data_IF_902852071123
#
_entry.id   IF_902852071123
#
_cell.length_a   1.000
_cell.length_b   1.000
_cell.length_c   1.000
_cell.angle_alpha   90.00
_cell.angle_beta   90.00
_cell.angle_gamma   90.00
#
_symmetry.space_group_name_H-M   'P 1'
#
loop_
_entity.id
_entity.type
_entity.pdbx_description
1 polymer ?
#
# COMPACT_ATOMS: atom_id res chain seq x y z
N UNK A 1 -24.54 2.55 15.86
CA UNK A 1 -25.06 1.83 14.96
C UNK A 1 -23.21 1.31 13.81
N UNK A 2 -22.22 2.24 14.61
CA UNK A 2 -20.90 1.48 14.58
C UNK A 2 -20.17 0.64 14.69
N UNK A 3 -20.65 -0.09 16.01
CA UNK A 3 -20.44 -1.37 16.92
C UNK A 3 -20.91 -2.18 17.43
N UNK A 4 -22.37 -3.09 16.29
CA UNK A 4 -22.32 -4.05 16.21
C UNK A 4 -21.77 -4.73 15.60
N UNK A 5 -20.80 -6.30 16.59
CA UNK A 5 -20.13 -6.63 15.04
C UNK A 5 -21.59 -7.65 14.28
N UNK A 6 -21.08 -7.59 13.23
CA UNK A 6 -21.81 -8.00 12.14
C UNK A 6 -21.70 -9.61 12.36
N UNK A 7 -22.49 -10.12 12.31
CA UNK A 7 -22.35 -12.17 12.44
C UNK A 7 -21.72 -12.27 11.39
N UNK A 8 -21.14 -11.66 10.32
CA UNK A 8 -19.49 -11.91 9.30
C UNK A 8 -18.36 -10.94 9.54
N UNK A 9 -18.36 -10.09 10.64
CA UNK A 9 -16.95 -9.57 10.73
C UNK A 9 -15.66 -10.31 10.89
N UNK A 10 -15.83 -11.45 11.09
CA UNK A 10 -14.68 -13.20 11.50
C UNK A 10 -13.73 -12.49 10.07
N UNK A 11 -14.60 -12.85 9.07
CA UNK A 11 -14.46 -13.09 7.42
C UNK A 11 -13.20 -11.51 7.20
N UNK A 12 -13.49 -10.69 7.47
CA UNK A 12 -12.91 -9.67 7.40
C UNK A 12 -11.64 -9.80 8.81
N UNK A 13 -11.92 -10.04 9.49
CA UNK A 13 -10.41 -10.29 10.48
C UNK A 13 -9.36 -11.60 9.68
N UNK A 14 -10.19 -12.79 9.07
CA UNK A 14 -9.55 -13.63 8.53
C UNK A 14 -8.78 -13.20 7.44
N UNK A 15 -9.59 -12.45 6.72
CA UNK A 15 -8.88 -11.65 5.39
C UNK A 15 -7.93 -10.62 5.63
N UNK A 16 -7.52 -10.07 6.97
CA UNK A 16 -6.46 -9.39 7.19
C UNK A 16 -5.58 -10.00 7.74
N UNK A 17 -5.93 -11.10 8.53
CA UNK A 17 -4.56 -11.87 8.70
C UNK A 17 -4.27 -13.03 7.58
N UNK A 18 -4.79 -13.03 7.00
CA UNK A 18 -4.22 -13.47 5.53
C UNK A 18 -3.43 -12.78 4.77
N UNK A 19 -4.14 -11.61 4.95
CA UNK A 19 -3.34 -10.49 3.68
C UNK A 19 -1.95 -10.38 4.91
N UNK A 20 -1.79 -9.92 5.85
CA UNK A 20 -0.78 -9.72 6.91
C UNK A 20 0.57 -10.97 6.47
N UNK A 21 -0.09 -12.02 6.28
CA UNK A 21 0.94 -13.64 6.48
C UNK A 21 1.35 -13.47 5.21
N UNK A 22 0.61 -13.34 3.65
CA UNK A 22 1.07 -13.32 2.56
C UNK A 22 1.90 -12.09 2.02
N UNK A 23 1.77 -10.75 2.88
CA UNK A 23 2.79 -9.65 2.96
C UNK A 23 4.07 -10.15 3.51
N UNK A 24 3.59 -11.10 4.91
CA UNK A 24 5.39 -11.79 5.33
C UNK A 24 5.56 -12.04 4.51
N UNK A 25 5.00 -13.36 3.80
CA UNK A 25 5.58 -14.47 3.38
C UNK A 25 6.76 -13.90 2.12
N UNK A 26 5.57 -12.50 1.40
CA UNK A 26 6.09 -11.70 -0.13
C UNK A 26 8.07 -11.47 0.57
N UNK A 27 7.65 -10.70 1.47
CA UNK A 27 9.35 -10.14 2.28
C UNK A 27 10.41 -11.22 2.08
N UNK A 28 9.51 -12.41 2.97
CA UNK A 28 10.55 -13.18 2.96
C UNK A 28 11.13 -13.86 2.15
N UNK A 29 10.08 -14.04 1.33
CA UNK A 29 10.93 -15.04 -0.21
C UNK A 29 11.64 -13.67 -1.34
N UNK A 30 11.30 -12.75 -0.97
CA UNK A 30 12.10 -11.29 -1.83
C UNK A 30 13.25 -11.72 -1.03
N UNK A 31 13.50 -11.88 0.25
CA UNK A 31 14.93 -11.48 1.33
C UNK A 31 16.12 -12.80 1.23
N UNK A 32 14.83 -13.98 0.89
CA UNK A 32 15.49 -15.34 1.25
C UNK A 32 16.06 -15.89 0.25
N UNK A 33 15.89 -15.14 -1.26
CA UNK A 33 15.94 -16.28 -2.54
C UNK A 33 16.84 -15.58 -3.58
N UNK A 34 16.83 -15.81 -4.48
CA UNK A 34 17.71 -14.69 -5.45
C UNK A 34 17.39 -13.50 -6.06
N UNK A 35 16.00 -13.13 -5.56
CA UNK A 35 15.42 -12.06 -5.65
C UNK A 35 16.07 -10.37 -4.73
N UNK A 36 16.97 -11.41 -3.68
CA UNK A 36 17.83 -10.26 -2.87
C UNK A 36 19.44 -9.51 -3.22
N UNK A 37 19.53 -10.38 -4.45
CA UNK A 37 20.78 -10.16 -5.61
C UNK A 37 20.23 -9.24 -6.93
N UNK A 38 18.96 -9.29 -7.06
CA UNK A 38 18.51 -8.98 -8.27
C UNK A 38 17.74 -7.27 -7.71
N UNK A 39 17.52 -6.40 -8.95
CA UNK A 39 17.32 -4.63 -8.86
C UNK A 39 15.98 -4.80 -8.65
N UNK A 40 15.29 -3.93 -7.47
CA UNK A 40 13.99 -3.71 -6.97
C UNK A 40 13.02 -3.97 -8.33
N UNK A 41 13.54 -3.02 -9.15
CA UNK A 41 13.16 -3.04 -10.61
C UNK A 41 12.13 -3.89 -11.03
N UNK A 42 13.38 -5.07 -11.79
CA UNK A 42 13.24 -6.47 -12.01
C UNK A 42 11.92 -7.23 -11.01
N UNK A 43 12.73 -7.22 -9.61
CA UNK A 43 11.91 -7.99 -8.34
C UNK A 43 9.75 -7.16 -9.01
N UNK A 44 10.20 -6.27 -9.41
CA UNK A 44 8.46 -5.22 -9.09
C UNK A 44 8.07 -5.99 -10.76
N UNK A 45 9.10 -5.93 -11.61
CA UNK A 45 8.31 -6.33 -13.07
C UNK A 45 7.74 -8.36 -13.05
N UNK A 46 8.80 -8.58 -12.13
CA UNK A 46 8.27 -9.91 -11.98
C UNK A 46 6.81 -10.34 -11.16
N UNK A 47 6.66 -9.83 -9.84
CA UNK A 47 5.31 -9.51 -9.47
C UNK A 47 4.30 -9.02 -9.95
N UNK A 48 4.15 -7.97 -10.82
CA UNK A 48 3.49 -7.50 -11.53
C UNK A 48 3.05 -7.96 -13.19
N UNK A 49 4.17 -8.69 -13.64
CA UNK A 49 3.78 -9.67 -14.80
C UNK A 49 3.04 -11.21 -14.43
N UNK A 50 3.89 -12.03 -13.23
CA UNK A 50 3.28 -12.79 -12.62
C UNK A 50 1.94 -12.80 -12.05
N UNK A 51 1.25 -11.51 -11.45
CA UNK A 51 -0.04 -10.76 -11.26
C UNK A 51 -1.39 -10.88 -12.31
N UNK A 52 -0.12 -9.98 -13.24
CA UNK A 52 -1.11 -9.71 -14.63
C UNK A 52 -1.31 -11.24 -15.29
N UNK A 53 -0.81 -12.12 -15.39
CA UNK A 53 -1.17 -13.71 -15.81
C UNK A 53 -1.99 -14.28 -15.21
N UNK A 54 -1.68 -14.17 -13.77
CA UNK A 54 -2.33 -14.97 -12.79
C UNK A 54 -3.46 -14.93 -12.22
N UNK A 55 -3.54 -13.28 -11.95
CA UNK A 55 -5.22 -13.31 -11.21
C UNK A 55 -6.19 -13.05 -12.77
N UNK A 56 -6.40 -12.48 -13.76
CA UNK A 56 -7.14 -12.89 -14.38
C UNK A 56 -7.72 -14.64 -14.96
N UNK A 57 -6.83 -15.18 -14.94
CA UNK A 57 -6.76 -17.13 -14.81
C UNK A 57 -7.81 -17.14 -13.83
N UNK A 58 -7.27 -16.66 -12.32
CA UNK A 58 -8.18 -16.66 -10.74
C UNK A 58 -9.37 -16.26 -11.28
N UNK A 59 -9.16 -15.41 -11.44
CA UNK A 59 -11.04 -14.25 -11.73
C UNK A 59 -11.98 -15.12 -12.45
N UNK A 60 -11.17 -15.57 -13.33
CA UNK A 60 -12.19 -16.61 -14.43
C UNK A 60 -12.75 -18.14 -13.39
N UNK A 61 -11.70 -18.33 -12.77
CA UNK A 61 -11.93 -19.94 -11.81
C UNK A 61 -12.90 -19.11 -11.10
N UNK A 62 -12.89 -18.41 -10.23
CA UNK A 62 -13.86 -17.72 -9.58
C UNK A 62 -15.00 -17.43 -9.74
N UNK A 63 -15.15 -17.61 -10.85
CA UNK A 63 -16.77 -17.57 -11.79
C UNK A 63 -17.10 -16.01 -11.57
N UNK A 64 -16.30 -15.17 -11.23
CA UNK A 64 -16.48 -13.55 -11.60
C UNK A 64 -17.01 -12.75 -12.48
N UNK A 65 -17.92 -12.17 -12.54
CA UNK A 65 -18.61 -11.58 -14.15
C UNK A 65 -17.25 -11.03 -14.33
N UNK A 66 -15.96 -10.36 -14.16
CA UNK A 66 -15.13 -9.08 -14.63
C UNK A 66 -15.53 -8.22 -14.59
N UNK A 67 -14.91 -7.37 -15.57
CA UNK A 67 -15.39 -5.92 -15.38
C UNK A 67 -16.08 -5.70 -16.71
N UNK A 68 -17.78 -5.73 -17.00
CA UNK A 68 -18.74 -5.41 -18.01
C UNK A 68 -18.67 -4.24 -18.12
N UNK A 69 -18.38 -3.72 -19.04
CA UNK A 69 -18.50 -2.18 -19.21
C UNK A 69 -18.28 -0.61 -18.43
N UNK A 70 -16.66 -0.95 -18.27
CA UNK A 70 -16.75 -0.23 -17.39
C UNK A 70 -16.99 1.04 -17.63
N UNK A 71 -16.80 2.41 -17.05
CA UNK A 71 -17.34 3.82 -17.39
C UNK A 71 -15.94 4.37 -17.34
N UNK A 72 -16.00 5.55 -18.05
CA UNK A 72 -14.70 6.27 -18.39
C UNK A 72 -14.05 6.60 -16.78
N UNK A 73 -15.17 6.90 -15.72
CA UNK A 73 -14.08 6.58 -14.41
C UNK A 73 -13.54 5.86 -14.00
N UNK A 74 -14.07 4.47 -14.57
CA UNK A 74 -13.21 3.32 -13.71
C UNK A 74 -11.53 3.44 -14.91
N UNK A 75 -11.77 3.69 -16.01
CA UNK A 75 -10.41 3.38 -16.88
C UNK A 75 -9.74 4.82 -16.28
N UNK A 76 -10.25 5.79 -15.96
CA UNK A 76 -9.28 7.06 -15.45
C UNK A 76 -8.65 6.83 -13.85
N UNK A 77 -9.27 5.92 -12.82
CA UNK A 77 -8.91 5.40 -12.25
C UNK A 77 -7.86 4.48 -12.43
N UNK A 78 -8.17 3.37 -13.08
CA UNK A 78 -7.11 2.42 -13.67
C UNK A 78 -6.20 2.85 -13.68
N UNK A 79 -5.97 3.62 -14.61
CA UNK A 79 -4.62 4.70 -15.38
C UNK A 79 -4.23 5.45 -14.04
N UNK A 80 -4.79 6.68 -13.36
CA UNK A 80 -4.43 7.06 -12.41
C UNK A 80 -3.65 6.20 -11.40
N UNK A 81 -3.87 4.87 -10.73
CA UNK A 81 -3.56 4.01 -10.04
C UNK A 81 -2.28 2.82 -10.73
N UNK A 82 -2.03 2.90 -11.83
CA UNK A 82 -1.04 2.05 -12.98
C UNK A 82 -0.13 2.92 -13.04
N UNK A 83 -0.50 4.03 -13.42
CA UNK A 83 0.86 5.00 -14.17
C UNK A 83 1.07 5.86 -13.35
N UNK A 84 0.57 6.59 -12.56
CA UNK A 84 0.72 7.10 -11.71
C UNK A 84 1.31 7.20 -10.19
N UNK A 85 0.39 6.48 -9.77
CA UNK A 85 0.28 5.90 -7.95
C UNK A 85 1.74 4.78 -7.91
N UNK A 86 1.36 3.87 -9.47
CA UNK A 86 2.36 2.81 -9.20
C UNK A 86 3.63 3.14 -10.09
N UNK A 87 3.43 3.04 -11.23
CA UNK A 87 4.57 3.50 -12.01
C UNK A 87 5.20 4.83 -11.55
N UNK A 88 5.19 5.94 -11.79
CA UNK A 88 5.67 7.50 -11.54
C UNK A 88 6.20 7.54 -9.91
N UNK A 89 5.12 6.50 -8.83
CA UNK A 89 5.72 6.45 -7.74
C UNK A 89 6.57 5.45 -7.33
N UNK A 90 7.24 4.84 -8.36
CA UNK A 90 8.15 3.83 -8.09
C UNK A 90 9.53 3.77 -8.63
N UNK A 91 9.18 4.96 -9.61
CA UNK A 91 10.50 5.56 -10.82
C UNK A 91 11.58 7.07 -9.46
N UNK A 92 10.10 7.70 -9.47
CA UNK A 92 10.38 8.63 -8.08
C UNK A 92 11.27 7.95 -6.91
N UNK A 93 10.48 7.02 -6.18
CA UNK A 93 11.15 6.33 -5.15
C UNK A 93 12.94 5.92 -5.73
N UNK A 94 12.97 5.58 -6.57
CA UNK A 94 14.04 4.48 -7.42
C UNK A 94 15.15 6.04 -7.19
N UNK A 95 14.50 6.96 -8.16
CA UNK A 95 15.69 7.95 -8.38
C UNK A 95 15.91 8.45 -6.93
N UNK A 96 15.12 8.72 -5.98
CA UNK A 96 15.57 8.96 -4.75
C UNK A 96 16.51 8.11 -3.77
N UNK A 97 16.21 6.74 -4.14
CA UNK A 97 17.32 6.12 -3.53
C UNK A 97 18.31 6.07 -3.75
N UNK A 98 18.98 6.45 -5.55
CA UNK A 98 20.41 6.71 -6.12
C UNK A 98 20.72 7.69 -5.80
N UNK A 99 19.89 8.65 -5.53
CA UNK A 99 20.22 10.19 -5.24
C UNK A 99 20.56 10.54 -3.10
N UNK A 100 19.85 10.07 -2.41
CA UNK A 100 19.85 10.47 -1.09
C UNK A 100 20.13 9.24 -0.25
N UNK A 101 20.37 9.20 1.12
CA UNK A 101 20.84 8.31 2.31
C UNK A 101 19.85 7.80 2.87
N UNK A 102 19.97 6.54 3.28
CA UNK A 102 18.48 5.81 3.46
C UNK A 102 17.66 6.39 4.38
N UNK A 103 18.62 6.73 5.54
CA UNK A 103 18.09 8.08 6.58
C UNK A 103 17.34 8.68 6.43
N UNK A 104 17.72 9.67 5.48
CA UNK A 104 16.52 10.53 4.76
C UNK A 104 15.60 9.97 4.51
N UNK A 105 15.55 9.42 3.58
CA UNK A 105 14.60 8.36 2.52
C UNK A 105 12.86 7.62 4.15
N UNK A 106 13.85 6.98 5.08
CA UNK A 106 12.86 6.39 5.84
C UNK A 106 12.45 7.43 6.93
N UNK A 107 13.16 8.85 6.96
CA UNK A 107 12.31 10.03 7.47
C UNK A 107 11.05 10.39 6.80
N UNK A 108 11.23 10.23 5.55
CA UNK A 108 10.06 10.97 4.65
C UNK A 108 9.14 9.56 4.67
N UNK A 109 9.38 7.98 5.09
CA UNK A 109 8.06 6.94 5.28
C UNK A 109 7.25 7.44 6.81
N UNK A 110 8.01 8.27 7.45
CA UNK A 110 6.85 8.64 8.40
C UNK A 110 6.27 9.94 8.59
N UNK A 111 6.03 10.43 7.26
CA UNK A 111 5.25 11.84 6.84
C UNK A 111 4.15 11.04 6.36
N UNK A 112 4.29 9.80 5.55
CA UNK A 112 3.14 9.21 4.86
C UNK A 112 1.89 9.16 5.73
N UNK A 113 1.42 8.78 7.10
CA UNK A 113 0.16 8.74 7.99
C UNK A 113 -0.24 10.38 8.03
N UNK A 114 0.66 11.41 8.31
CA UNK A 114 -0.01 12.48 7.64
C UNK A 114 -0.46 13.50 6.71
N UNK A 115 0.94 12.91 5.73
CA UNK A 115 0.19 13.21 4.31
C UNK A 115 -1.31 12.49 4.35
N UNK A 116 -1.64 10.93 4.57
CA UNK A 116 -2.89 10.45 4.62
C UNK A 116 -3.66 11.18 5.04
N UNK A 117 -3.84 11.75 6.31
CA UNK A 117 -4.80 12.66 7.09
C UNK A 117 -4.97 13.99 6.45
N UNK A 118 -3.98 14.25 5.86
CA UNK A 118 -4.27 15.33 5.34
C UNK A 118 -4.81 15.43 3.97
N UNK A 119 -4.29 14.28 3.09
CA UNK A 119 -5.49 14.15 1.68
C UNK A 119 -7.06 13.53 2.02
N UNK A 120 -6.80 13.19 3.20
CA UNK A 120 -8.68 12.60 3.80
C UNK A 120 -9.38 13.76 3.87
N UNK A 121 -9.19 14.92 4.84
CA UNK A 121 -9.20 16.01 5.02
C UNK A 121 -9.63 16.63 3.80
N UNK A 122 -8.72 17.03 3.16
CA UNK A 122 -8.75 18.20 1.54
C UNK A 122 -9.41 16.99 0.46
N UNK A 123 -9.17 15.87 0.00
CA UNK A 123 -9.18 15.35 -0.90
C UNK A 123 -10.55 14.99 -0.78
N UNK A 124 -10.59 14.12 -0.09
CA UNK A 124 -11.99 13.19 0.62
C UNK A 124 -13.56 14.09 1.49
N UNK A 125 -12.88 14.84 2.06
CA UNK A 125 -13.62 16.02 2.53
C UNK A 125 -13.73 15.72 4.01
N UNK A 126 -12.98 14.53 4.42
CA UNK A 126 -13.23 13.59 6.04
C UNK A 126 -13.18 14.29 7.13
N UNK A 127 -14.05 14.17 8.00
CA UNK A 127 -13.97 15.11 9.29
C UNK A 127 -13.04 15.16 10.38
N UNK A 128 -12.22 15.86 10.25
CA UNK A 128 -10.85 16.25 10.87
C UNK A 128 -11.66 16.18 12.27
N UNK A 129 -11.80 14.49 13.12
CA UNK A 129 -12.36 14.82 14.45
C UNK A 129 -10.81 15.25 15.58
N UNK A 130 -10.83 15.54 16.22
CA UNK A 130 -10.11 15.26 17.53
C UNK A 130 -9.07 13.93 18.10
N UNK A 131 -10.02 12.73 17.50
CA UNK A 131 -9.47 11.49 17.31
C UNK A 131 -8.32 11.25 16.68
N UNK A 132 -8.68 11.93 15.10
CA UNK A 132 -7.35 12.35 14.26
C UNK A 132 -6.04 12.49 14.35
N UNK A 133 -6.52 13.77 15.58
CA UNK A 133 -5.34 14.87 15.49
C UNK A 133 -4.45 13.80 16.64
N UNK A 134 -5.37 13.43 18.06
CA UNK A 134 -4.91 12.40 18.42
C UNK A 134 -3.58 11.35 18.58
N UNK A 135 -4.31 10.63 17.04
CA UNK A 135 -3.58 9.54 16.46
C UNK A 135 -2.51 10.55 15.61
N UNK A 136 -2.90 11.52 14.76
CA UNK A 136 -1.37 11.75 14.23
C UNK A 136 -0.20 12.28 15.72
N UNK A 137 -0.55 12.99 16.37
CA UNK A 137 0.40 12.82 17.61
C UNK A 137 0.94 11.80 18.25
N UNK A 138 0.19 10.82 18.49
CA UNK A 138 0.88 9.14 19.14
C UNK A 138 1.55 8.92 17.38
N UNK A 139 1.28 8.87 16.47
CA UNK A 139 2.31 8.90 15.29
C UNK A 139 3.80 9.48 15.24
N UNK A 140 3.79 10.50 15.49
CA UNK A 140 4.60 11.97 15.37
C UNK A 140 5.04 11.80 16.63
N UNK A 141 5.04 11.21 18.05
CA UNK A 141 5.46 10.72 18.95
C UNK A 141 6.34 9.45 18.72
N UNK A 142 6.09 8.60 17.97
CA UNK A 142 6.51 7.06 17.95
C UNK A 142 7.47 7.23 16.88
N UNK A 143 7.33 8.46 15.97
CA UNK A 143 8.70 8.64 15.12
C UNK A 143 9.51 9.09 15.70
N UNK A 144 9.53 9.94 16.68
CA UNK A 144 10.52 10.64 17.39
C UNK A 144 11.04 9.99 18.24
N UNK A 145 10.58 8.60 18.81
CA UNK A 145 11.20 7.51 20.03
C UNK A 145 11.76 6.74 18.53
N UNK A 146 11.67 6.55 17.57
CA UNK A 146 12.07 5.43 17.29
C UNK A 146 13.43 5.88 16.48
N UNK A 147 13.54 7.24 16.27
CA UNK A 147 14.73 7.78 15.45
C UNK A 147 15.64 8.65 16.07
N UNK A 148 15.26 8.90 17.84
CA UNK A 148 16.23 9.22 18.46
C UNK A 148 17.84 8.17 18.91
N UNK A 149 18.78 8.95 18.13
CA UNK A 149 19.70 8.53 18.31
C UNK A 149 20.17 8.39 19.60
N UNK A 150 20.76 7.14 19.55
CA UNK A 150 20.96 6.40 21.67
C UNK A 150 22.55 7.25 21.38
#
# INVERSE_FOLDING_TARGET
HLFMPTDRAWIGDLMIMLAAVFWAATTLTVKASALARVSAEKTLLYQLAVSALVLPLLSVALGEPGVFAPTPLVWASLFFQTFIVAGMSYLGWFWLVRQYPATRLSSFSFLTPVMGVLAGGLLLGEAMTPAVFGALFLVGAGIWVANRPR
#
